data_IF_630082798122
#
_entry.id   IF_630082798122
#
_cell.length_a   1.000
_cell.length_b   1.000
_cell.length_c   1.000
_cell.angle_alpha   90.00
_cell.angle_beta   90.00
_cell.angle_gamma   90.00
#
_symmetry.space_group_name_H-M   'P 1'
#
loop_
_entity.id
_entity.type
_entity.pdbx_description
1 polymer ?
#
# COMPACT_ATOMS: atom_id res chain seq x y z
N UNK A 1 0.21 -15.12 -18.78
CA UNK A 1 -0.61 -13.49 -18.44
C UNK A 1 0.17 -13.10 -17.25
N UNK A 2 0.07 -11.36 -17.32
CA UNK A 2 0.58 -10.74 -16.48
C UNK A 2 -0.06 -10.87 -15.07
N UNK A 3 1.13 -10.61 -14.10
CA UNK A 3 0.46 -10.91 -12.84
C UNK A 3 -0.51 -9.49 -12.33
N UNK A 4 -1.66 -9.70 -12.07
CA UNK A 4 -1.84 -7.91 -12.16
C UNK A 4 -1.88 -7.78 -10.42
N UNK A 5 -2.15 -6.97 -9.59
CA UNK A 5 -2.05 -6.40 -8.46
C UNK A 5 -3.40 -6.40 -7.87
N UNK A 6 -4.30 -7.61 -8.03
CA UNK A 6 -5.62 -7.35 -8.19
C UNK A 6 -6.06 -6.46 -7.02
N UNK A 7 -5.55 -6.59 -5.71
CA UNK A 7 -5.88 -5.86 -4.44
C UNK A 7 -5.02 -4.75 -4.41
N UNK A 8 -4.36 -3.98 -5.32
CA UNK A 8 -4.09 -2.97 -4.58
C UNK A 8 -4.75 -1.73 -4.72
N UNK A 9 -5.35 -1.26 -6.04
CA UNK A 9 -6.23 -0.72 -5.74
C UNK A 9 -7.35 -0.11 -4.70
N UNK A 10 -7.95 -1.23 -4.08
CA UNK A 10 -8.58 -1.37 -2.88
C UNK A 10 -8.16 -1.01 -1.70
N UNK A 11 -6.18 -1.30 -2.06
CA UNK A 11 -5.86 -1.65 -0.32
C UNK A 11 -5.45 0.32 -0.42
N UNK A 12 -5.09 0.84 -1.63
CA UNK A 12 -5.03 2.46 -1.74
C UNK A 12 -6.18 3.07 -1.40
N UNK A 13 -6.94 3.02 -1.30
CA UNK A 13 -8.40 3.36 -0.96
C UNK A 13 -8.64 3.07 0.49
N UNK A 14 -8.23 1.91 1.26
CA UNK A 14 -8.58 1.90 2.42
C UNK A 14 -7.63 3.01 3.44
N UNK A 15 -5.99 2.67 2.94
CA UNK A 15 -5.42 3.73 3.54
C UNK A 15 -5.39 4.85 3.18
N UNK A 16 -5.99 5.49 2.27
CA UNK A 16 -6.72 6.73 2.32
C UNK A 16 -7.75 6.88 3.26
N UNK A 17 -8.52 6.14 3.37
CA UNK A 17 -9.66 6.30 4.21
C UNK A 17 -9.47 6.28 5.48
N UNK A 18 -8.46 5.19 5.98
CA UNK A 18 -7.78 5.20 7.19
C UNK A 18 -7.26 6.48 7.76
N UNK A 19 -6.86 7.47 6.97
CA UNK A 19 -6.41 8.25 7.41
C UNK A 19 -6.76 9.94 7.16
N UNK A 20 -7.89 9.16 7.06
CA UNK A 20 -8.62 10.19 6.54
C UNK A 20 -8.63 11.47 5.74
N UNK A 21 -7.93 11.07 4.33
CA UNK A 21 -7.53 11.99 3.33
C UNK A 21 -8.25 12.10 2.44
N UNK A 22 -8.92 12.95 1.60
CA UNK A 22 -9.28 13.39 0.26
C UNK A 22 -8.37 12.99 -0.85
N UNK A 23 -8.52 12.58 -2.23
CA UNK A 23 -7.63 11.80 -3.21
C UNK A 23 -6.45 13.01 -3.17
N UNK A 24 -6.95 14.32 -3.29
CA UNK A 24 -6.09 15.33 -3.34
C UNK A 24 -5.33 15.42 -2.31
N UNK A 25 -5.77 15.49 -1.07
CA UNK A 25 -4.99 15.06 0.68
C UNK A 25 -4.11 14.26 0.85
N UNK A 26 -4.31 12.94 -0.27
CA UNK A 26 -3.47 12.15 -0.10
C UNK A 26 -2.09 12.40 -0.52
N UNK A 27 -2.24 12.99 -1.60
CA UNK A 27 -1.46 14.09 -3.01
C UNK A 27 -0.48 14.50 -2.37
N UNK A 28 -0.72 15.24 -1.56
CA UNK A 28 -0.51 16.02 -0.72
C UNK A 28 0.72 15.85 0.28
N UNK A 29 -0.19 14.68 1.07
CA UNK A 29 0.84 14.01 2.33
C UNK A 29 1.90 13.26 1.52
N UNK A 30 2.02 12.81 0.65
CA UNK A 30 2.68 12.12 -0.11
C UNK A 30 3.83 12.92 -0.69
N UNK A 31 3.61 13.99 -0.80
CA UNK A 31 4.56 14.89 -1.22
C UNK A 31 4.50 14.35 -3.21
N UNK A 32 3.38 14.16 -3.78
CA UNK A 32 3.31 14.02 -4.80
C UNK A 32 2.52 14.87 -5.63
N UNK A 33 1.54 15.87 -5.13
CA UNK A 33 0.71 16.67 -6.10
C UNK A 33 1.15 17.47 -6.91
N UNK A 34 2.81 17.60 -7.16
CA UNK A 34 3.16 18.51 -8.54
C UNK A 34 3.26 17.52 -9.55
N UNK A 35 3.41 15.70 -8.94
CA UNK A 35 3.72 15.02 -10.32
C UNK A 35 2.63 14.13 -10.40
N UNK A 36 1.06 13.91 -9.77
CA UNK A 36 0.47 13.50 -10.35
C UNK A 36 -0.77 14.19 -9.46
N UNK A 37 -1.90 13.80 -10.61
CA UNK A 37 -3.62 14.64 -10.53
C UNK A 37 -4.25 13.54 -9.75
N UNK A 38 -5.43 13.99 -9.21
CA UNK A 38 -6.31 13.26 -8.73
C UNK A 38 -7.11 12.49 -9.73
N UNK A 39 -7.04 12.69 -10.76
CA UNK A 39 -7.44 11.57 -11.83
C UNK A 39 -6.54 10.43 -12.15
N UNK A 40 -5.29 10.58 -12.06
CA UNK A 40 -4.43 9.56 -12.30
C UNK A 40 -4.16 8.77 -10.63
N UNK A 41 -4.46 9.34 -9.31
CA UNK A 41 -4.44 8.44 -8.03
C UNK A 41 -5.88 7.86 -8.54
N UNK A 42 -6.80 8.50 -8.63
CA UNK A 42 -8.36 7.87 -9.05
C UNK A 42 -8.12 6.56 -9.45
N UNK A 43 -7.02 6.69 -10.96
CA UNK A 43 -7.40 5.80 -11.58
C UNK A 43 -6.27 4.20 -10.97
N UNK A 44 -5.58 4.44 -9.84
CA UNK A 44 -5.12 3.99 -8.72
C UNK A 44 -5.73 2.92 -8.50
N UNK A 45 -6.76 3.93 -7.59
CA UNK A 45 -7.47 3.35 -6.99
C UNK A 45 -8.50 2.80 -7.14
N UNK A 46 -8.76 2.35 -8.72
CA UNK A 46 -9.95 2.46 -9.53
C UNK A 46 -9.77 0.84 -9.96
N UNK A 47 -8.04 0.37 -9.78
CA UNK A 47 -7.54 -0.66 -11.02
C UNK A 47 -7.08 -0.49 -11.80
N UNK A 48 -7.68 0.56 -12.62
CA UNK A 48 -7.21 0.71 -13.98
C UNK A 48 -5.70 1.24 -14.67
N UNK A 49 -4.86 1.61 -12.95
CA UNK A 49 -3.67 2.10 -13.56
C UNK A 49 -2.63 1.68 -12.18
N UNK A 50 -1.89 1.19 -12.45
CA UNK A 50 -0.75 0.72 -11.32
C UNK A 50 0.71 1.94 -11.39
N UNK A 51 0.47 2.03 -9.69
CA UNK A 51 1.64 3.42 -9.14
C UNK A 51 3.03 2.54 -9.77
N UNK A 52 4.08 3.94 -10.18
CA UNK A 52 5.59 3.35 -10.39
C UNK A 52 5.83 2.65 -8.86
N UNK A 53 7.09 1.89 -9.26
CA UNK A 53 7.63 1.76 -8.04
C UNK A 53 8.11 2.45 -7.19
N UNK A 54 8.67 4.16 -7.15
CA UNK A 54 8.94 4.83 -6.66
C UNK A 54 8.02 5.67 -5.98
N UNK A 55 6.47 5.53 -6.26
CA UNK A 55 5.11 6.03 -5.50
C UNK A 55 4.99 4.59 -4.69
N UNK A 56 5.27 3.32 -5.17
CA UNK A 56 4.87 2.49 -4.09
C UNK A 56 5.34 2.49 -2.75
N UNK A 57 6.76 2.92 -3.28
CA UNK A 57 7.16 3.01 -1.74
C UNK A 57 7.32 4.13 -0.89
N UNK A 58 6.81 5.10 -1.04
CA UNK A 58 6.14 6.24 -0.84
C UNK A 58 5.00 6.02 -0.13
N UNK A 59 4.19 5.11 -0.60
CA UNK A 59 2.91 5.32 -0.32
C UNK A 59 3.44 3.75 1.30
N UNK A 60 4.13 3.02 0.65
CA UNK A 60 4.01 2.32 2.28
C UNK A 60 5.11 2.82 2.95
N UNK A 61 5.45 4.00 2.62
CA UNK A 61 5.84 3.95 3.98
C UNK A 61 4.46 5.72 4.96
N UNK A 62 3.93 5.74 3.83
CA UNK A 62 3.10 6.44 4.69
C UNK A 62 2.30 6.27 5.42
N UNK A 63 2.07 4.63 4.98
CA UNK A 63 0.98 3.87 5.91
C UNK A 63 2.06 2.88 6.59
N UNK A 64 3.03 2.64 6.77
CA UNK A 64 4.19 1.77 7.88
C UNK A 64 3.69 0.34 7.67
N UNK A 65 3.97 0.39 6.07
CA UNK A 65 4.09 -0.84 5.62
C UNK A 65 5.17 -1.45 4.94
N UNK A 66 5.09 -2.29 4.19
CA UNK A 66 6.02 -2.89 3.28
C UNK A 66 5.49 -3.41 1.78
N UNK A 67 6.30 -2.55 1.32
CA UNK A 67 5.53 -2.57 -0.04
C UNK A 67 4.99 -4.20 -0.62
N UNK A 68 5.30 -5.26 0.08
CA UNK A 68 4.91 -6.20 0.24
C UNK A 68 3.28 -6.25 -0.22
N UNK A 69 3.15 -6.06 1.08
CA UNK A 69 2.00 -5.87 1.83
C UNK A 69 1.03 -5.04 1.15
N UNK A 70 1.49 -4.06 0.10
CA UNK A 70 0.30 -3.33 -0.96
C UNK A 70 0.06 -4.26 -2.48
N UNK A 71 1.64 -5.12 -2.79
CA UNK A 71 1.24 -5.21 -3.65
C UNK A 71 1.31 -7.32 -4.08
N UNK A 72 1.20 -7.65 -2.66
CA UNK A 72 0.72 -9.22 -2.67
C UNK A 72 -0.47 -9.40 -2.02
N UNK A 73 -1.63 -10.02 -3.35
CA UNK A 73 -2.19 -9.96 -2.99
C UNK A 73 -3.01 -11.33 -1.52
N UNK A 74 -2.11 -11.87 -1.59
CA UNK A 74 -2.17 -12.69 -0.46
C UNK A 74 -1.76 -12.03 1.16
N UNK A 75 -1.35 -10.83 1.58
CA UNK A 75 -1.23 -9.99 2.14
C UNK A 75 -2.71 -9.20 2.64
N UNK A 76 -2.74 -9.02 3.56
CA UNK A 76 -3.80 -7.76 3.82
C UNK A 76 -3.11 -7.02 4.95
N UNK A 77 -3.62 -5.67 4.64
CA UNK A 77 -3.42 -4.31 5.49
C UNK A 77 -3.73 -4.35 6.69
N UNK A 78 -2.78 -3.89 7.61
CA UNK A 78 -3.20 -4.15 8.89
C UNK A 78 -4.37 -3.12 9.38
N UNK A 79 -4.82 -3.88 10.42
CA UNK A 79 -5.98 -2.68 11.12
C UNK A 79 -5.38 -1.44 11.44
N UNK A 80 -4.69 -0.96 11.67
CA UNK A 80 -4.49 0.43 12.42
C UNK A 80 -3.39 0.66 10.72
N UNK A 81 -3.62 1.98 10.57
CA UNK A 81 -2.73 2.84 9.39
C UNK A 81 -2.63 3.87 10.04
N UNK A 82 -1.70 4.66 9.89
CA UNK A 82 -0.38 4.17 9.48
C UNK A 82 0.10 2.81 10.74
N UNK A 83 0.97 1.75 10.13
CA UNK A 83 0.91 0.76 11.30
C UNK A 83 2.75 1.68 11.93
N UNK A 84 2.82 0.73 13.20
CA UNK A 84 3.82 1.40 13.73
C UNK A 84 4.41 0.08 14.64
N UNK A 85 5.76 -0.36 14.53
CA UNK A 85 6.01 -0.20 13.93
C UNK A 85 6.10 -0.58 12.37
N UNK A 86 6.43 -0.83 11.25
CA UNK A 86 6.46 -1.07 10.35
C UNK A 86 5.71 -3.01 10.00
N UNK A 87 4.47 -3.03 9.17
CA UNK A 87 3.56 -4.27 9.69
C UNK A 87 4.12 -4.94 8.14
N UNK A 88 4.49 -6.12 7.97
CA UNK A 88 4.42 -7.26 7.12
C UNK A 88 3.05 -7.50 6.63
N UNK A 89 1.84 -7.09 7.48
CA UNK A 89 0.65 -7.30 7.07
C UNK A 89 -0.03 -8.88 7.26
N UNK A 90 -1.20 -8.85 7.11
CA UNK A 90 -1.63 -10.21 7.85
C UNK A 90 -1.79 -10.95 6.66
N UNK A 91 -1.14 -12.38 7.00
CA UNK A 91 -1.08 -13.16 5.64
C UNK A 91 -2.57 -14.20 5.95
N UNK A 92 -3.15 -13.99 4.60
CA UNK A 92 -4.35 -15.16 4.40
C UNK A 92 -4.28 -15.84 4.72
N UNK A 93 -3.39 -17.34 4.60
CA UNK A 93 -3.22 -18.33 4.98
C UNK A 93 -2.36 -18.62 6.07
N UNK A 94 -2.80 -19.16 6.72
CA UNK A 94 -1.93 -19.34 7.85
C UNK A 94 -0.71 -20.27 7.31
N UNK A 95 -0.01 -19.78 6.49
CA UNK A 95 0.95 -20.10 6.60
C UNK A 95 2.16 -20.79 7.32
N UNK A 96 2.90 -20.90 6.90
CA UNK A 96 4.14 -20.90 7.79
C UNK A 96 5.10 -19.68 8.09
N UNK A 97 5.51 -19.59 9.03
CA UNK A 97 5.97 -18.61 9.19
C UNK A 97 7.28 -18.62 8.91
N UNK A 98 7.82 -17.30 8.50
CA UNK A 98 8.74 -18.07 7.58
C UNK A 98 9.65 -16.92 8.16
N UNK A 99 10.42 -17.28 8.66
CA UNK A 99 11.23 -16.80 9.57
C UNK A 99 11.38 -15.70 9.81
N UNK A 100 10.94 -15.62 9.98
CA UNK A 100 11.08 -14.75 10.16
C UNK A 100 12.24 -14.15 10.32
N UNK A 101 12.49 -14.59 9.70
CA UNK A 101 13.26 -13.71 10.01
C UNK A 101 13.18 -13.20 9.90
N UNK A 102 13.03 -13.05 10.34
CA UNK A 102 13.50 -11.88 10.32
C UNK A 102 13.37 -11.49 10.16
N UNK A 103 13.27 -11.53 10.70
CA UNK A 103 13.73 -10.61 10.56
C UNK A 103 14.68 -9.75 10.62
N UNK A 104 15.00 -10.19 10.72
CA UNK A 104 16.20 -9.75 10.41
C UNK A 104 16.47 -9.10 9.94
N UNK A 105 16.66 -8.75 9.44
CA UNK A 105 16.30 -7.46 8.48
C UNK A 105 16.47 -7.01 9.18
N UNK A 106 16.37 -7.23 9.68
CA UNK A 106 15.83 -6.59 9.88
C UNK A 106 15.46 -5.50 9.99
#
# INVERSE_FOLDING_TARGET
MARRCARLGEKLLTIRRALGLSQNGILRRLGLADELTQAEWSAYERGVRNPSLPVLLIISELAGVWMDVLVNDNLDLPDKIPASPKSEGIKRKSGRKIGSKSGAFG
#
